data_IF_845243759514
#
_entry.id   IF_845243759514
#
_cell.length_a   1.000
_cell.length_b   1.000
_cell.length_c   1.000
_cell.angle_alpha   90.00
_cell.angle_beta   90.00
_cell.angle_gamma   90.00
#
_symmetry.space_group_name_H-M   'P 1'
#
loop_
_entity.id
_entity.type
_entity.pdbx_description
1 polymer ?
#
# COMPACT_ATOMS: atom_id res chain seq x y z
N UNK A 1 -12.74 1.87 -12.11
CA UNK A 1 -12.55 3.63 -11.40
C UNK A 1 -11.38 4.31 -13.30
N UNK A 2 -11.85 5.15 -13.36
CA UNK A 2 -10.93 5.49 -15.08
C UNK A 2 -10.88 7.21 -14.22
N UNK A 3 -11.39 7.62 -13.24
CA UNK A 3 -11.65 8.75 -12.65
C UNK A 3 -10.02 9.84 -12.66
N UNK A 4 -9.26 9.22 -12.37
CA UNK A 4 -7.58 9.66 -12.09
C UNK A 4 -6.99 9.86 -13.71
N UNK A 5 -7.70 9.44 -14.71
CA UNK A 5 -7.07 9.80 -15.89
C UNK A 5 -7.79 11.43 -16.36
N UNK A 6 -8.55 11.24 -15.81
CA UNK A 6 -9.32 12.41 -16.15
C UNK A 6 -8.58 13.70 -15.76
N UNK A 7 -7.41 13.61 -14.69
CA UNK A 7 -6.68 14.31 -14.05
C UNK A 7 -4.90 14.22 -14.55
N UNK A 8 -4.94 13.25 -15.11
CA UNK A 8 -3.37 13.20 -15.26
C UNK A 8 -3.02 13.79 -16.60
N UNK A 9 -1.74 15.21 -16.57
CA UNK A 9 -1.07 16.12 -17.05
C UNK A 9 0.30 15.67 -16.94
N UNK A 10 0.84 15.85 -17.55
CA UNK A 10 2.50 15.92 -17.77
C UNK A 10 3.31 16.34 -16.75
N UNK A 11 2.67 17.51 -16.04
CA UNK A 11 3.08 18.24 -15.02
C UNK A 11 2.79 17.19 -13.53
N UNK A 12 1.93 16.47 -13.36
CA UNK A 12 1.62 16.08 -12.23
C UNK A 12 1.94 14.85 -12.68
N UNK A 13 2.98 14.44 -13.85
CA UNK A 13 3.40 12.98 -13.77
C UNK A 13 4.81 13.23 -13.06
N UNK A 14 5.38 14.17 -13.32
CA UNK A 14 6.91 15.09 -13.34
C UNK A 14 6.84 15.23 -11.74
N UNK A 15 5.91 15.60 -10.89
CA UNK A 15 5.87 15.82 -9.43
C UNK A 15 6.23 14.32 -8.89
N UNK A 16 6.53 14.17 -7.22
CA UNK A 16 7.28 13.78 -6.97
C UNK A 16 6.47 12.96 -6.43
N UNK A 17 5.41 13.05 -5.54
CA UNK A 17 4.27 12.29 -5.80
C UNK A 17 2.63 13.05 -5.97
N UNK A 18 1.82 12.69 -6.63
CA UNK A 18 0.75 13.08 -6.98
C UNK A 18 -0.61 12.06 -6.42
N UNK A 19 -1.05 13.08 -5.31
CA UNK A 19 -2.50 12.07 -5.18
C UNK A 19 -3.88 12.49 -5.72
N UNK A 20 -4.05 11.60 -6.45
CA UNK A 20 -5.75 11.90 -7.35
C UNK A 20 -6.75 11.88 -6.62
N UNK A 21 -7.82 12.60 -6.83
CA UNK A 21 -9.16 12.73 -6.61
C UNK A 21 -9.81 11.86 -6.61
N UNK A 22 -10.05 11.55 -5.17
CA UNK A 22 -10.85 10.11 -4.43
C UNK A 22 -12.50 10.62 -5.09
N UNK A 23 -12.92 9.19 -5.76
CA UNK A 23 -14.34 9.05 -5.45
C UNK A 23 -14.91 9.40 -4.30
N UNK A 24 -16.13 9.38 -3.72
CA UNK A 24 -16.92 9.02 -3.20
C UNK A 24 -17.08 7.60 -2.47
N UNK A 25 -16.91 7.44 -1.90
CA UNK A 25 -16.75 6.18 -1.64
C UNK A 25 -18.16 5.49 -1.01
N UNK A 26 -18.65 4.13 -1.23
CA UNK A 26 -20.14 4.07 -1.21
C UNK A 26 -19.67 3.52 0.42
N UNK A 27 -20.84 3.60 0.98
CA UNK A 27 -20.72 2.95 2.72
C UNK A 27 -22.26 1.72 2.62
N UNK A 28 -21.50 0.73 2.35
CA UNK A 28 -22.42 -0.60 2.63
C UNK A 28 -21.95 -1.70 3.20
N UNK A 29 -22.59 -2.68 3.59
CA UNK A 29 -21.97 -4.39 4.20
C UNK A 29 -22.31 -4.74 2.95
N UNK A 30 -21.35 -5.71 2.34
CA UNK A 30 -21.13 -6.30 1.39
C UNK A 30 -21.66 -7.94 1.80
N UNK A 31 -22.80 -7.93 0.73
CA UNK A 31 -23.75 -9.39 0.61
C UNK A 31 -22.94 -10.27 0.65
N UNK A 32 -23.02 -11.91 1.39
CA UNK A 32 -22.17 -12.65 1.60
C UNK A 32 -22.84 -14.27 0.85
N UNK A 33 -23.92 -13.89 0.14
CA UNK A 33 -25.08 -14.51 -0.64
C UNK A 33 -25.04 -16.35 -0.12
N UNK A 34 -23.57 -16.31 -0.80
CA UNK A 34 -23.37 -18.20 -0.64
C UNK A 34 -22.70 -18.29 1.12
N UNK A 35 -22.65 -17.57 1.68
CA UNK A 35 -21.83 -17.62 2.84
C UNK A 35 -20.19 -17.69 2.62
N UNK A 36 -19.14 -17.59 3.48
CA UNK A 36 -17.76 -17.58 3.35
C UNK A 36 -16.89 -16.47 2.73
N UNK A 37 -16.35 -16.73 1.83
CA UNK A 37 -15.70 -15.81 1.03
C UNK A 37 -16.28 -16.25 -0.67
N UNK A 38 -15.76 -15.28 -1.64
CA UNK A 38 -15.77 -15.57 -3.08
C UNK A 38 -16.89 -17.18 -3.02
N UNK A 39 -16.62 -18.23 -3.40
CA UNK A 39 -17.01 -19.03 -3.75
C UNK A 39 -17.98 -20.23 -2.66
N UNK A 40 -17.76 -19.74 -1.57
CA UNK A 40 -17.65 -20.39 -0.20
C UNK A 40 -17.07 -22.12 -0.48
N UNK A 41 -18.62 -22.63 -0.57
CA UNK A 41 -17.72 -24.67 -0.47
C UNK A 41 -18.54 -24.70 -1.80
N UNK A 42 -18.94 -23.96 -3.42
CA UNK A 42 -19.61 -24.41 -4.15
C UNK A 42 -18.61 -25.33 -5.01
N UNK A 43 -17.38 -25.52 -4.92
CA UNK A 43 -16.28 -26.45 -5.88
C UNK A 43 -15.77 -25.75 -6.67
N UNK A 44 -14.97 -25.98 -7.34
CA UNK A 44 -13.80 -25.43 -8.72
C UNK A 44 -14.98 -24.72 -9.83
N UNK A 45 -16.05 -25.73 -9.98
CA UNK A 45 -16.63 -25.97 -11.27
C UNK A 45 -17.51 -24.64 -11.30
N UNK A 46 -17.37 -23.73 -10.46
CA UNK A 46 -18.48 -22.64 -9.78
C UNK A 46 -17.34 -21.42 -10.13
N UNK A 47 -17.92 -20.81 -11.44
CA UNK A 47 -17.22 -19.79 -11.84
C UNK A 47 -17.18 -18.50 -10.99
N UNK A 48 -16.13 -17.42 -10.65
CA UNK A 48 -16.32 -16.26 -9.56
C UNK A 48 -15.83 -15.51 -10.68
N UNK A 49 -15.46 -14.54 -10.32
CA UNK A 49 -14.82 -13.21 -10.88
C UNK A 49 -14.38 -12.43 -9.23
N UNK A 50 -13.55 -11.60 -9.01
CA UNK A 50 -12.80 -10.84 -8.25
C UNK A 50 -14.01 -9.64 -8.10
N UNK A 51 -14.75 -8.95 -7.20
CA UNK A 51 -14.91 -7.90 -6.81
C UNK A 51 -14.00 -6.81 -6.99
N UNK A 52 -14.63 -5.67 -7.87
CA UNK A 52 -13.49 -4.24 -7.07
C UNK A 52 -13.38 -4.25 -5.75
N UNK A 53 -11.91 -3.91 -5.46
CA UNK A 53 -12.30 -3.95 -3.73
C UNK A 53 -13.24 -2.97 -3.61
N UNK A 54 -13.68 -2.75 -1.80
CA UNK A 54 -14.67 -2.34 -1.15
C UNK A 54 -13.99 -1.08 -0.44
N UNK A 55 -14.75 0.01 -0.21
CA UNK A 55 -14.24 1.27 0.49
C UNK A 55 -13.89 2.58 -0.12
N UNK A 56 -13.01 3.35 0.16
CA UNK A 56 -12.47 4.25 -0.62
C UNK A 56 -10.86 4.15 -1.33
N UNK A 57 -11.31 4.58 -2.45
CA UNK A 57 -9.69 3.88 -3.13
C UNK A 57 -8.80 5.34 -3.62
N UNK A 58 -7.65 4.84 -2.59
CA UNK A 58 -6.70 6.42 -3.20
C UNK A 58 -5.99 5.84 -4.30
N UNK A 59 -5.76 6.56 -5.21
CA UNK A 59 -4.92 6.40 -6.98
C UNK A 59 -3.93 7.53 -6.21
N UNK A 60 -2.46 6.98 -6.61
CA UNK A 60 -1.37 8.07 -6.61
C UNK A 60 -0.44 7.37 -7.36
N UNK A 61 0.19 8.23 -8.25
CA UNK A 61 1.68 8.47 -8.80
C UNK A 61 2.80 8.80 -8.13
N UNK A 62 3.76 7.91 -8.34
CA UNK A 62 5.23 8.12 -8.48
C UNK A 62 5.75 8.43 -9.82
N UNK A 63 6.45 9.78 -9.61
CA UNK A 63 7.86 10.04 -10.64
C UNK A 63 8.84 9.17 -10.68
N UNK A 64 9.36 9.05 -9.51
CA UNK A 64 10.29 7.98 -9.16
C UNK A 64 10.03 6.63 -7.98
N UNK A 65 10.65 5.67 -8.60
CA UNK A 65 10.45 4.90 -7.33
C UNK A 65 11.44 4.81 -6.18
N UNK A 66 11.14 4.40 -4.67
CA UNK A 66 11.74 4.94 -3.87
C UNK A 66 12.82 3.29 -3.32
N UNK A 67 14.20 3.56 -3.52
CA UNK A 67 15.30 2.37 -3.56
C UNK A 67 15.72 2.61 -2.49
N UNK A 68 15.75 1.09 -1.85
CA UNK A 68 16.65 1.14 -0.46
C UNK A 68 17.94 0.81 -1.26
N UNK A 69 19.06 1.36 0.01
CA UNK A 69 20.67 1.59 0.38
C UNK A 69 20.96 0.22 -1.03
N UNK A 70 20.61 -1.07 -0.76
CA UNK A 70 20.82 -2.34 -1.33
C UNK A 70 20.50 -2.14 -3.06
N UNK A 71 19.71 -1.85 -2.60
CA UNK A 71 19.05 -1.13 -4.40
C UNK A 71 19.85 -0.45 -5.29
N UNK A 72 20.42 0.63 -4.38
CA UNK A 72 21.04 2.00 -5.27
C UNK A 72 22.36 0.96 -5.62
N UNK A 73 23.06 0.45 -4.33
CA UNK A 73 24.35 0.02 -4.72
C UNK A 73 24.28 -0.94 -5.80
N UNK A 74 23.52 -1.90 -5.72
CA UNK A 74 23.04 -3.45 -7.13
C UNK A 74 22.99 -2.32 -8.56
N UNK A 75 22.57 -1.13 -8.29
CA UNK A 75 22.44 -0.48 -9.69
C UNK A 75 23.62 -0.05 -9.93
N UNK A 76 24.08 0.78 -9.05
CA UNK A 76 25.98 1.42 -9.32
C UNK A 76 26.48 0.16 -9.70
N UNK A 77 26.56 -1.39 -9.09
CA UNK A 77 28.03 -2.23 -9.20
C UNK A 77 27.28 -3.28 -10.85
N UNK A 78 26.13 -2.81 -11.19
CA UNK A 78 25.84 -3.00 -12.60
C UNK A 78 25.87 -1.83 -13.57
N UNK A 79 25.73 -0.70 -13.52
CA UNK A 79 26.91 0.23 -14.49
C UNK A 79 28.71 0.04 -14.13
N UNK A 80 29.06 -0.15 -13.67
CA UNK A 80 30.18 -0.46 -13.51
C UNK A 80 30.78 -1.37 -13.75
N UNK A 81 30.06 -2.79 -13.88
CA UNK A 81 30.41 -3.91 -14.68
C UNK A 81 29.53 -4.07 -16.03
N UNK A 82 28.92 -3.07 -16.55
CA UNK A 82 28.61 -3.07 -17.76
C UNK A 82 29.66 -1.73 -18.36
N UNK A 83 30.56 -0.96 -17.79
CA UNK A 83 31.34 -0.16 -18.22
C UNK A 83 32.96 -1.17 -18.21
N UNK A 84 32.70 -2.33 -17.71
CA UNK A 84 33.84 -3.60 -17.47
C UNK A 84 35.04 -2.99 -16.67
N UNK A 85 34.48 -2.00 -15.58
CA UNK A 85 35.02 -1.89 -14.38
C UNK A 85 35.11 -2.76 -13.22
N UNK A 86 35.83 -2.97 -11.99
CA UNK A 86 35.71 -3.64 -11.17
C UNK A 86 34.75 -3.01 -10.02
N UNK A 87 33.93 -4.10 -9.51
CA UNK A 87 32.57 -3.79 -8.71
C UNK A 87 33.52 -3.92 -7.33
N UNK A 88 33.60 -2.45 -6.44
CA UNK A 88 34.09 -3.12 -5.00
C UNK A 88 33.12 -3.69 -4.18
N UNK A 89 33.58 -4.32 -3.30
CA UNK A 89 33.38 -5.16 -2.08
C UNK A 89 33.06 -4.71 -1.14
N UNK A 90 31.68 -4.32 -0.43
CA UNK A 90 31.13 -3.35 0.65
C UNK A 90 31.66 -3.86 1.78
N UNK A 91 32.21 -3.01 2.84
CA UNK A 91 32.40 -3.03 4.04
C UNK A 91 31.38 -3.68 5.12
N UNK A 92 31.65 -4.72 5.70
CA UNK A 92 30.50 -5.36 7.20
C UNK A 92 29.95 -4.50 7.49
N UNK A 93 29.84 -3.21 8.14
CA UNK A 93 29.12 -2.04 8.47
C UNK A 93 28.07 -1.43 7.21
N UNK A 94 28.75 -1.56 6.15
CA UNK A 94 27.41 -1.06 5.37
C UNK A 94 26.62 -2.27 4.84
N UNK A 95 27.03 -3.37 5.29
CA UNK A 95 26.33 -4.58 4.81
C UNK A 95 25.18 -4.87 5.81
N UNK A 96 25.61 -4.47 7.02
CA UNK A 96 24.50 -4.18 8.50
C UNK A 96 23.57 -3.34 7.94
N UNK A 97 24.14 -1.97 7.84
CA UNK A 97 22.93 -0.81 7.55
C UNK A 97 22.17 -1.05 6.73
N UNK A 98 23.02 -2.18 5.22
CA UNK A 98 21.82 -2.41 4.56
C UNK A 98 20.52 -3.20 4.76
N UNK A 99 21.01 -4.16 5.83
CA UNK A 99 19.80 -5.38 6.61
C UNK A 99 19.06 -4.86 7.34
N UNK A 100 19.71 -3.76 8.09
CA UNK A 100 18.60 -2.88 9.02
C UNK A 100 17.58 -2.03 8.33
N UNK A 101 18.23 -1.49 7.22
CA UNK A 101 16.92 -0.59 6.37
C UNK A 101 15.54 -1.49 6.46
N UNK A 102 15.17 -0.47 6.96
CA UNK A 102 13.33 -0.85 6.78
C UNK A 102 13.02 -0.35 4.92
N UNK A 103 12.24 -1.40 4.17
CA UNK A 103 12.28 -1.18 3.08
C UNK A 103 10.70 0.09 2.52
N UNK A 104 11.44 0.77 1.86
CA UNK A 104 10.47 1.99 1.74
C UNK A 104 8.98 1.70 1.08
N UNK A 105 8.09 2.41 1.89
CA UNK A 105 6.95 2.29 1.44
C UNK A 105 6.20 3.83 1.50
N UNK A 106 4.82 3.84 0.63
CA UNK A 106 3.96 4.92 0.66
C UNK A 106 3.04 4.63 1.93
N UNK A 107 2.37 5.55 3.09
CA UNK A 107 1.45 5.73 3.79
C UNK A 107 0.86 6.90 3.47
N UNK A 108 -0.32 6.31 3.75
CA UNK A 108 -1.61 7.12 3.67
C UNK A 108 -2.63 7.14 4.29
N UNK A 109 -2.44 8.39 5.18
CA UNK A 109 -2.90 8.69 6.46
C UNK A 109 -4.26 9.04 6.24
N UNK A 110 -5.23 8.47 6.46
CA UNK A 110 -7.07 8.91 6.78
C UNK A 110 -7.48 9.79 8.09
N UNK A 111 -7.99 11.16 7.91
CA UNK A 111 -8.39 11.79 9.17
C UNK A 111 -9.62 11.73 8.88
N UNK A 112 -10.08 11.99 9.82
CA UNK A 112 -11.66 12.55 9.98
C UNK A 112 -12.06 14.14 10.15
N UNK A 113 -13.46 14.45 10.01
CA UNK A 113 -13.36 15.92 9.61
C UNK A 113 -12.64 17.10 10.78
N UNK A 114 -12.67 16.49 12.25
CA UNK A 114 -12.43 16.84 13.18
C UNK A 114 -10.81 17.13 13.60
N UNK A 115 -9.84 16.21 12.14
CA UNK A 115 -8.38 15.99 11.94
C UNK A 115 -8.08 14.79 13.03
N UNK A 116 -8.81 13.83 13.29
CA UNK A 116 -7.89 13.00 14.03
C UNK A 116 -7.60 11.39 13.20
N UNK A 117 -6.52 11.06 13.38
CA UNK A 117 -6.02 9.87 12.62
C UNK A 117 -7.49 8.50 13.02
N UNK A 118 -7.74 8.47 11.54
CA UNK A 118 -8.96 6.92 11.41
C UNK A 118 -8.10 5.75 10.82
N UNK A 119 -7.48 5.75 10.37
CA UNK A 119 -6.33 4.31 9.57
C UNK A 119 -5.33 5.24 8.92
N UNK A 120 -4.17 4.58 9.03
CA UNK A 120 -3.12 4.49 7.82
C UNK A 120 -2.47 3.21 7.65
N UNK A 121 -2.47 3.20 6.20
CA UNK A 121 -2.45 2.14 5.29
C UNK A 121 -1.27 2.35 4.53
N UNK A 122 -0.74 1.06 4.09
CA UNK A 122 0.58 0.96 3.48
C UNK A 122 0.49 1.35 1.63
N UNK A 123 1.16 1.34 0.99
CA UNK A 123 1.13 1.51 -0.34
C UNK A 123 2.72 0.89 -0.97
N UNK A 124 2.77 0.50 -2.17
CA UNK A 124 4.22 0.50 -2.63
C UNK A 124 5.21 1.75 -2.89
N UNK A 125 5.96 1.39 -2.93
CA UNK A 125 6.93 2.66 -3.19
C UNK A 125 7.48 2.99 -4.26
N UNK A 126 7.14 2.05 -5.48
CA UNK A 126 8.01 1.81 -6.57
C UNK A 126 7.49 2.99 -7.98
N UNK A 127 7.82 3.28 -8.69
CA UNK A 127 7.35 4.15 -9.61
C UNK A 127 6.46 3.86 -10.40
N UNK A 128 5.13 5.19 -10.86
CA UNK A 128 4.19 4.70 -11.34
C UNK A 128 2.93 4.91 -10.99
N UNK A 129 1.79 4.35 -11.23
CA UNK A 129 0.59 4.63 -10.60
C UNK A 129 0.53 2.84 -9.76
N UNK A 130 -0.30 3.44 -8.52
CA UNK A 130 -0.61 2.85 -7.46
C UNK A 130 -1.97 2.96 -6.95
N UNK A 131 -2.58 1.81 -6.77
CA UNK A 131 -4.12 1.78 -6.21
C UNK A 131 -3.86 1.04 -4.66
N UNK A 132 -4.52 1.73 -3.28
CA UNK A 132 -4.67 1.44 -2.28
C UNK A 132 -6.02 1.59 -1.53
N UNK A 133 -6.62 0.66 -1.53
CA UNK A 133 -8.47 0.43 -1.16
C UNK A 133 -8.33 0.64 0.00
N UNK A 134 -8.78 1.75 1.16
CA UNK A 134 -9.14 1.85 2.39
C UNK A 134 -10.67 1.23 2.68
N UNK A 135 -10.93 -0.19 3.66
CA UNK A 135 -12.14 -0.62 3.77
C UNK A 135 -13.04 0.06 4.60
N UNK A 136 -12.85 1.14 4.84
CA UNK A 136 -14.03 1.93 5.40
C UNK A 136 -14.03 1.53 7.10
N UNK A 137 -12.87 0.85 7.78
CA UNK A 137 -12.70 0.31 9.28
C UNK A 137 -11.81 1.00 9.85
N UNK A 138 -11.95 1.63 11.21
CA UNK A 138 -10.64 1.49 12.12
C UNK A 138 -9.64 0.50 12.04
N UNK A 139 -8.73 0.55 12.65
CA UNK A 139 -7.79 -0.62 13.36
C UNK A 139 -8.13 -1.63 14.06
N UNK A 140 -7.80 -2.59 13.98
CA UNK A 140 -8.40 -3.53 15.10
C UNK A 140 -8.50 -3.25 16.37
N UNK A 141 -9.09 -3.25 17.41
CA UNK A 141 -9.14 -2.86 19.04
C UNK A 141 -8.77 -3.71 19.84
N UNK A 142 -8.21 -5.14 18.69
CA UNK A 142 -7.15 -5.85 19.64
C UNK A 142 -6.12 -5.69 19.72
N UNK A 143 -5.57 -5.99 20.89
CA UNK A 143 -3.93 -6.11 21.06
C UNK A 143 -2.78 -6.92 19.70
N UNK A 144 -2.31 -5.99 19.53
CA UNK A 144 -1.06 -6.58 18.71
C UNK A 144 -0.39 -7.93 18.90
N UNK A 145 -0.86 -9.31 18.22
CA UNK A 145 -0.20 -10.41 18.51
C UNK A 145 0.81 -11.24 17.38
N UNK A 146 1.53 -11.16 17.54
CA UNK A 146 2.54 -12.05 16.25
C UNK A 146 2.14 -13.25 15.56
N UNK A 147 1.90 -12.97 14.17
CA UNK A 147 1.27 -13.82 13.84
C UNK A 147 1.91 -15.53 13.98
N UNK A 148 0.80 -16.27 14.50
CA UNK A 148 1.07 -17.91 14.70
C UNK A 148 1.33 -18.42 13.34
N UNK A 149 2.41 -19.10 13.43
CA UNK A 149 2.43 -19.75 11.64
C UNK A 149 1.84 -20.69 11.71
N UNK A 150 0.80 -21.41 12.32
CA UNK A 150 -0.26 -22.25 12.14
C UNK A 150 -1.50 -21.92 12.12
N UNK A 151 -1.94 -20.51 11.73
CA UNK A 151 -3.03 -19.74 11.65
C UNK A 151 -3.99 -20.22 10.55
N UNK A 152 -5.16 -21.17 10.41
CA UNK A 152 -5.79 -20.83 9.24
C UNK A 152 -5.77 -20.09 8.41
N UNK A 153 -6.59 -20.40 7.25
CA UNK A 153 -6.22 -19.22 6.30
C UNK A 153 -7.24 -18.52 6.26
N UNK A 154 -8.65 -19.32 7.03
CA UNK A 154 -9.60 -18.06 7.55
C UNK A 154 -9.21 -16.92 8.41
N UNK A 155 -9.05 -17.74 9.12
CA UNK A 155 -8.02 -16.69 10.68
C UNK A 155 -6.78 -15.48 10.38
N UNK A 156 -6.11 -15.77 9.29
CA UNK A 156 -5.34 -15.12 8.82
C UNK A 156 -5.56 -13.89 8.12
N UNK A 157 -6.90 -13.47 7.88
CA UNK A 157 -7.18 -12.00 7.73
C UNK A 157 -7.15 -10.99 8.95
N UNK A 158 -6.63 -10.38 8.87
CA UNK A 158 -6.77 -9.14 9.84
C UNK A 158 -8.25 -8.31 9.94
N UNK A 159 -9.05 -8.66 10.92
CA UNK A 159 -9.91 -8.25 11.17
C UNK A 159 -10.21 -6.81 11.80
N UNK A 160 -10.32 -5.83 10.62
CA UNK A 160 -10.46 -4.68 10.75
C UNK A 160 -11.28 -4.15 12.17
N UNK A 161 -11.18 -3.05 12.67
CA UNK A 161 -12.16 -2.46 13.93
C UNK A 161 -13.53 -2.63 13.26
N UNK A 162 -14.10 -1.63 14.24
CA UNK A 162 -15.64 -1.62 13.74
C UNK A 162 -15.81 -0.49 12.30
N UNK A 163 -16.88 -0.08 10.85
CA UNK A 163 -16.69 0.81 10.36
C UNK A 163 -16.70 1.77 10.93
N UNK A 164 -15.87 2.83 9.91
CA UNK A 164 -16.05 3.80 10.54
C UNK A 164 -17.34 4.78 9.64
N UNK A 165 -18.10 6.11 10.67
CA UNK A 165 -18.97 6.08 10.84
C UNK A 165 -19.44 6.89 9.02
N UNK A 166 -20.26 7.45 8.11
CA UNK A 166 -20.31 7.92 7.29
C UNK A 166 -20.32 9.19 7.61
N UNK A 167 -19.24 10.03 6.68
CA UNK A 167 -19.02 11.54 6.77
C UNK A 167 -17.60 11.99 5.49
N UNK A 168 -17.21 13.06 5.86
CA UNK A 168 -15.86 13.69 5.44
C UNK A 168 -14.96 13.26 6.03
N UNK A 169 -14.03 12.45 5.23
CA UNK A 169 -12.31 12.29 5.41
C UNK A 169 -11.84 12.81 4.48
N UNK A 170 -10.78 12.64 5.05
CA UNK A 170 -9.48 13.44 4.50
C UNK A 170 -8.29 12.70 4.23
N UNK A 171 -7.57 12.45 3.00
CA UNK A 171 -6.17 11.68 2.82
C UNK A 171 -4.77 12.07 2.27
N UNK A 172 -3.85 11.95 3.34
CA UNK A 172 -2.61 12.79 2.73
C UNK A 172 -1.50 10.97 2.52
N UNK A 173 -0.91 11.95 1.95
CA UNK A 173 0.03 10.81 1.51
C UNK A 173 1.45 11.40 1.78
N UNK A 174 2.07 10.54 2.24
CA UNK A 174 3.72 10.77 2.87
C UNK A 174 4.91 9.35 2.43
N UNK A 175 5.70 9.19 2.58
CA UNK A 175 7.24 8.13 1.83
C UNK A 175 7.61 8.25 3.67
N UNK A 176 7.43 6.58 3.83
CA UNK A 176 8.41 5.87 4.27
C UNK A 176 10.16 5.80 3.95
N UNK A 177 10.82 6.38 4.36
CA UNK A 177 12.36 6.26 3.69
C UNK A 177 13.48 6.14 5.37
N UNK A 178 14.17 4.93 5.20
CA UNK A 178 15.23 4.48 6.33
C UNK A 178 14.16 4.95 7.49
N UNK A 179 13.45 4.48 7.78
CA UNK A 179 12.45 4.34 8.93
C UNK A 179 12.21 5.63 9.08
N UNK A 180 12.33 6.65 8.52
CA UNK A 180 11.73 8.57 8.74
C UNK A 180 10.68 8.32 7.88
N UNK A 181 9.30 8.89 8.56
CA UNK A 181 7.91 9.50 7.69
C UNK A 181 8.33 10.93 7.40
N UNK A 182 8.06 10.90 5.98
CA UNK A 182 8.95 12.55 5.03
C UNK A 182 7.23 12.96 4.47
#
# INVERSE_FOLDING_TARGET
>A
DYTPLRHVSEESLETEAQLFPVRTAKWYIERRPLGGGRKASQGEAYFTAPNPPFGATFTYHLADGYKTRKQKRQKEEQEIAREGGDTPTPGWDALIEEDLEPKPEIVLTVRDADGAVVRRLTGPAKAGFHRVAWDLRYPSMRPWTPPRADRPEFDRRERGGPLAPPGTYSVEIAKRVDGKLV
#
